data_IF_037174643425
#
_entry.id   IF_037174643425
#
_cell.length_a   1.000
_cell.length_b   1.000
_cell.length_c   1.000
_cell.angle_alpha   90.00
_cell.angle_beta   90.00
_cell.angle_gamma   90.00
#
_symmetry.space_group_name_H-M   'P 1'
#
loop_
_entity.id
_entity.type
_entity.pdbx_description
1 polymer ?
#
# COMPACT_ATOMS: atom_id res chain seq x y z
N UNK A 1 -41.10 -24.87 11.60
CA UNK A 1 -40.14 -26.35 12.02
C UNK A 1 -39.09 -25.59 12.18
N UNK A 2 -38.18 -25.75 13.64
CA UNK A 2 -36.66 -25.32 13.36
C UNK A 2 -35.80 -26.06 12.24
N UNK A 3 -35.13 -25.12 11.76
CA UNK A 3 -34.06 -25.23 10.64
C UNK A 3 -32.94 -26.59 10.91
N UNK A 4 -32.51 -26.20 11.94
CA UNK A 4 -31.21 -27.32 12.79
C UNK A 4 -31.51 -28.12 12.91
N UNK A 5 -32.63 -28.60 13.17
CA UNK A 5 -33.36 -30.71 13.36
C UNK A 5 -33.41 -30.88 11.90
N UNK A 6 -34.03 -29.97 11.17
CA UNK A 6 -34.63 -30.58 9.74
C UNK A 6 -32.83 -30.46 8.95
N UNK A 7 -31.97 -29.54 9.15
CA UNK A 7 -30.85 -29.82 8.79
C UNK A 7 -29.96 -31.08 9.17
N UNK A 8 -29.82 -31.01 10.27
CA UNK A 8 -29.14 -32.68 10.71
C UNK A 8 -29.69 -33.83 10.11
N UNK A 9 -30.83 -33.81 10.08
CA UNK A 9 -31.56 -35.02 9.69
C UNK A 9 -31.30 -35.14 8.03
N UNK A 10 -31.16 -34.36 7.18
CA UNK A 10 -30.90 -34.68 5.67
C UNK A 10 -29.28 -34.27 5.95
N UNK A 11 -28.59 -34.48 6.23
CA UNK A 11 -26.98 -34.66 6.32
C UNK A 11 -26.64 -35.58 6.50
N UNK A 12 -27.40 -36.55 7.28
CA UNK A 12 -27.08 -37.66 8.01
C UNK A 12 -28.08 -38.80 6.13
N UNK A 13 -29.13 -38.03 5.76
CA UNK A 13 -29.71 -38.66 4.91
C UNK A 13 -29.11 -38.59 3.25
N UNK A 14 -28.49 -37.48 3.04
CA UNK A 14 -28.28 -37.21 1.84
C UNK A 14 -26.46 -36.97 1.57
N UNK A 15 -25.30 -37.73 0.95
CA UNK A 15 -24.12 -37.46 1.60
C UNK A 15 -23.92 -36.26 0.86
N UNK A 16 -24.02 -35.35 -0.19
CA UNK A 16 -24.29 -34.50 -0.75
C UNK A 16 -24.65 -33.00 -0.14
N UNK A 17 -25.95 -33.52 0.33
CA UNK A 17 -26.27 -32.39 2.01
C UNK A 17 -25.50 -32.19 2.71
N UNK A 18 -24.79 -33.51 3.40
CA UNK A 18 -23.38 -33.29 4.37
C UNK A 18 -22.68 -32.44 4.16
N UNK A 19 -22.06 -32.38 2.83
CA UNK A 19 -20.74 -31.72 2.36
C UNK A 19 -21.18 -30.29 2.10
N UNK A 20 -22.34 -29.97 1.34
CA UNK A 20 -22.79 -28.76 1.56
C UNK A 20 -23.27 -27.86 2.58
N UNK A 21 -23.83 -28.69 3.64
CA UNK A 21 -24.08 -28.61 5.31
C UNK A 21 -22.56 -28.33 5.81
N UNK A 22 -21.11 -28.61 5.68
CA UNK A 22 -20.55 -28.93 6.49
C UNK A 22 -19.38 -28.08 5.70
N UNK A 23 -19.60 -27.68 4.03
CA UNK A 23 -18.94 -26.39 3.45
C UNK A 23 -19.82 -25.08 3.69
N UNK A 24 -20.65 -24.89 4.10
CA UNK A 24 -21.49 -23.89 4.82
C UNK A 24 -21.02 -23.23 6.49
N UNK A 25 -20.86 -24.87 6.77
CA UNK A 25 -20.27 -24.30 8.64
C UNK A 25 -19.08 -23.56 8.31
N UNK A 26 -17.96 -24.15 8.01
CA UNK A 26 -17.17 -23.70 7.52
C UNK A 26 -17.14 -22.50 6.81
N UNK A 27 -17.93 -22.30 6.26
CA UNK A 27 -17.77 -20.58 5.92
C UNK A 27 -18.29 -19.53 6.97
N UNK A 28 -19.11 -20.10 7.32
CA UNK A 28 -19.71 -19.51 8.49
C UNK A 28 -18.37 -19.11 9.41
N UNK A 29 -18.10 -20.35 9.99
CA UNK A 29 -16.97 -20.03 10.79
C UNK A 29 -15.62 -19.24 10.67
N UNK A 30 -15.48 -19.33 9.40
CA UNK A 30 -14.27 -17.98 8.83
C UNK A 30 -15.17 -16.74 8.74
N UNK A 31 -16.18 -16.43 8.72
CA UNK A 31 -17.07 -15.09 8.27
C UNK A 31 -16.74 -14.70 9.90
N UNK A 32 -17.03 -15.34 10.81
CA UNK A 32 -17.18 -15.09 12.66
C UNK A 32 -15.32 -14.76 12.72
N UNK A 33 -14.16 -15.99 12.34
CA UNK A 33 -13.27 -15.15 12.50
C UNK A 33 -12.54 -14.25 11.74
N UNK A 34 -13.25 -13.71 10.55
CA UNK A 34 -12.55 -12.52 10.04
C UNK A 34 -13.19 -11.67 10.63
N UNK A 35 -14.40 -11.55 11.63
CA UNK A 35 -15.05 -10.61 12.11
C UNK A 35 -14.46 -10.76 13.82
N UNK A 36 -13.86 -11.54 14.23
CA UNK A 36 -13.13 -11.45 15.42
C UNK A 36 -11.61 -10.38 15.17
N UNK A 37 -11.15 -10.08 14.25
CA UNK A 37 -10.22 -9.55 13.84
C UNK A 37 -10.78 -8.10 14.30
N UNK A 38 -11.90 -7.82 13.95
CA UNK A 38 -12.22 -6.12 14.04
C UNK A 38 -12.65 -6.06 15.62
N UNK A 39 -13.22 -6.96 16.20
CA UNK A 39 -13.90 -6.88 17.56
C UNK A 39 -14.11 -7.39 18.68
N UNK A 40 -13.61 -9.05 18.44
CA UNK A 40 -13.94 -10.47 19.55
C UNK A 40 -13.02 -11.26 19.70
N UNK A 41 -11.84 -10.83 18.87
CA UNK A 41 -10.87 -11.83 19.01
C UNK A 41 -10.54 -13.20 19.63
N UNK A 42 -10.12 -12.81 20.96
CA UNK A 42 -9.96 -13.50 22.54
C UNK A 42 -11.11 -14.49 22.46
N UNK A 43 -12.45 -13.97 22.48
CA UNK A 43 -13.85 -14.62 22.77
C UNK A 43 -14.24 -15.62 21.71
N UNK A 44 -13.93 -15.46 20.38
CA UNK A 44 -13.79 -16.24 19.33
C UNK A 44 -12.48 -18.01 19.49
N UNK A 45 -11.90 -17.34 19.63
CA UNK A 45 -9.95 -18.03 19.73
C UNK A 45 -10.03 -18.86 20.82
N UNK A 46 -10.39 -18.57 22.24
CA UNK A 46 -10.73 -19.43 23.56
C UNK A 46 -11.51 -20.60 23.34
N UNK A 47 -12.46 -20.24 22.00
CA UNK A 47 -13.58 -21.32 22.49
C UNK A 47 -13.23 -22.68 20.71
N UNK A 48 -14.18 -23.69 21.35
CA UNK A 48 -13.64 -25.09 20.70
C UNK A 48 -13.80 -24.58 18.83
N UNK A 49 -14.42 -23.25 18.64
CA UNK A 49 -13.94 -22.80 17.29
C UNK A 49 -12.84 -22.25 16.63
N UNK A 50 -11.54 -22.05 17.21
CA UNK A 50 -10.46 -21.88 16.93
C UNK A 50 -9.76 -23.58 16.62
N UNK A 51 -10.07 -24.71 17.33
CA UNK A 51 -9.60 -26.06 16.62
C UNK A 51 -9.97 -26.27 15.16
N UNK A 52 -11.22 -25.08 14.81
CA UNK A 52 -12.02 -25.60 13.28
C UNK A 52 -11.13 -24.50 12.36
N UNK A 53 -11.03 -23.65 13.00
CA UNK A 53 -9.85 -22.64 12.37
C UNK A 53 -8.49 -23.00 11.69
N UNK A 54 -7.70 -23.38 12.45
CA UNK A 54 -7.01 -24.56 12.12
C UNK A 54 -6.87 -25.32 10.87
N UNK A 55 -8.09 -26.50 11.27
CA UNK A 55 -8.58 -26.94 9.97
C UNK A 55 -8.49 -26.49 9.22
N UNK A 56 -8.98 -25.41 8.42
CA UNK A 56 -9.69 -24.62 7.46
C UNK A 56 -8.78 -24.18 6.60
N UNK A 57 -7.49 -23.90 7.61
CA UNK A 57 -6.32 -23.05 6.76
C UNK A 57 -5.17 -23.98 6.39
N UNK A 58 -5.63 -25.16 7.10
CA UNK A 58 -4.85 -26.31 6.10
C UNK A 58 -5.54 -27.07 5.12
N UNK A 59 -6.73 -26.96 4.99
CA UNK A 59 -7.93 -27.42 3.72
C UNK A 59 -7.24 -26.65 2.75
N UNK A 60 -7.44 -25.62 2.45
CA UNK A 60 -6.73 -24.58 1.54
C UNK A 60 -5.36 -24.33 1.23
N UNK A 61 -4.58 -25.48 1.46
CA UNK A 61 -3.12 -25.48 1.31
C UNK A 61 -1.98 -24.40 1.38
N UNK A 62 -2.42 -23.71 3.11
CA UNK A 62 -1.98 -22.28 3.14
C UNK A 62 -1.53 -23.32 4.65
N UNK A 63 -0.21 -24.18 4.38
CA UNK A 63 0.41 -24.63 5.68
C UNK A 63 1.56 -23.68 7.11
N UNK A 64 1.82 -22.45 6.25
CA UNK A 64 2.78 -21.86 6.31
C UNK A 64 1.24 -21.00 7.71
N UNK A 65 0.49 -20.97 7.37
CA UNK A 65 -0.41 -19.46 8.26
C UNK A 65 -1.35 -20.58 9.33
N UNK A 66 -0.90 -22.06 9.12
CA UNK A 66 -1.87 -23.32 9.87
C UNK A 66 -1.10 -23.66 11.24
N UNK A 67 0.39 -23.25 10.42
CA UNK A 67 1.48 -23.58 12.14
C UNK A 67 1.58 -22.34 12.69
N UNK A 68 1.32 -21.00 12.15
CA UNK A 68 1.23 -19.91 12.89
C UNK A 68 0.18 -19.39 13.96
N UNK A 69 -0.86 -20.12 13.15
CA UNK A 69 -2.48 -20.03 13.42
C UNK A 69 -2.13 -20.39 15.39
N UNK A 70 -2.10 -22.20 15.21
CA UNK A 70 -1.69 -22.52 16.65
C UNK A 70 -1.17 -22.12 17.94
N UNK A 71 -0.04 -21.00 17.05
CA UNK A 71 1.01 -20.30 17.88
C UNK A 71 0.25 -18.62 18.31
N UNK A 72 -0.25 -18.62 17.22
CA UNK A 72 -1.32 -17.04 17.82
C UNK A 72 -2.38 -16.77 18.13
N UNK A 73 -2.84 -18.19 18.77
CA UNK A 73 -4.07 -18.63 19.48
C UNK A 73 -3.64 -19.01 21.05
N UNK A 74 -2.63 -19.45 21.07
CA UNK A 74 -2.03 -19.81 22.44
C UNK A 74 -1.36 -18.45 23.01
N UNK A 75 -0.83 -17.57 22.43
CA UNK A 75 -0.47 -16.73 22.89
C UNK A 75 -1.31 -15.34 22.60
N UNK A 76 -2.64 -15.48 22.34
CA UNK A 76 -3.54 -14.81 22.77
C UNK A 76 -4.12 -15.30 23.86
N UNK A 77 -4.28 -16.11 24.36
CA UNK A 77 -4.73 -16.93 25.44
C UNK A 77 -3.69 -16.76 27.04
N UNK A 78 -2.58 -16.47 26.41
CA UNK A 78 -1.67 -16.64 27.45
C UNK A 78 -0.62 -14.72 27.62
N UNK A 79 -1.59 -13.92 26.77
CA UNK A 79 -1.78 -12.46 26.73
C UNK A 79 -2.01 -11.91 28.07
N UNK A 80 -3.06 -12.31 28.66
CA UNK A 80 -3.45 -12.10 29.78
C UNK A 80 -2.90 -12.25 31.02
N UNK A 81 -1.58 -13.08 31.54
CA UNK A 81 -0.97 -13.19 32.09
C UNK A 81 0.46 -12.97 32.14
N UNK A 82 1.21 -12.87 30.96
CA UNK A 82 2.18 -12.16 30.26
C UNK A 82 2.32 -10.75 30.11
N UNK A 83 1.42 -10.50 29.41
CA UNK A 83 1.58 -8.99 29.14
C UNK A 83 -0.23 -8.44 29.66
N UNK A 84 -0.46 -7.96 30.96
CA UNK A 84 -1.63 -7.56 31.13
C UNK A 84 -1.95 -6.54 30.80
N UNK A 85 -1.02 -5.46 30.58
CA UNK A 85 -1.09 -4.14 30.05
C UNK A 85 -1.81 -4.10 28.47
N UNK A 86 -0.60 -5.18 27.78
CA UNK A 86 -1.21 -4.67 26.12
C UNK A 86 -2.57 -5.38 25.72
N UNK A 87 -2.89 -6.57 27.12
CA UNK A 87 -4.40 -7.32 27.07
C UNK A 87 -5.43 -6.25 27.45
N UNK A 88 -5.26 -5.23 28.71
CA UNK A 88 -5.81 -4.47 29.03
C UNK A 88 -6.63 -3.11 27.27
N UNK A 89 -4.99 -2.90 26.10
CA UNK A 89 -5.32 -2.45 25.23
C UNK A 89 -5.86 -2.87 24.23
N UNK A 90 -5.89 -4.43 24.48
CA UNK A 90 -6.27 -5.04 23.42
C UNK A 90 -7.45 -5.60 23.44
N UNK A 91 -8.36 -5.59 24.92
CA UNK A 91 -9.34 -5.58 24.86
C UNK A 91 -10.66 -4.47 24.50
N UNK A 92 -9.62 -2.92 24.87
CA UNK A 92 -10.43 -1.87 24.30
C UNK A 92 -10.25 -1.47 22.97
N UNK A 93 -9.92 -2.79 22.13
CA UNK A 93 -10.06 -2.73 20.89
C UNK A 93 -8.86 -1.47 20.19
N UNK A 94 -7.78 -1.26 20.79
CA UNK A 94 -7.28 -0.22 20.29
C UNK A 94 -5.69 -0.38 19.41
N UNK A 95 -5.90 -2.46 19.10
CA UNK A 95 -5.27 -2.91 17.69
C UNK A 95 -6.28 -2.63 16.34
N UNK A 96 -7.25 -2.43 16.68
CA UNK A 96 -7.90 -1.68 14.93
C UNK A 96 -8.23 -0.36 14.71
N UNK A 97 -8.42 0.09 13.44
CA UNK A 97 -8.49 1.61 13.12
C UNK A 97 -10.01 1.27 12.62
N UNK A 98 -10.75 2.17 12.58
CA UNK A 98 -11.70 2.70 11.59
C UNK A 98 -11.61 3.78 10.53
N UNK A 99 -11.95 3.24 9.50
CA UNK A 99 -11.84 4.48 8.21
C UNK A 99 -13.00 5.50 8.07
N UNK A 100 -14.10 4.77 8.68
CA UNK A 100 -15.33 5.32 8.75
C UNK A 100 -16.07 5.50 9.52
N UNK A 101 -15.58 4.91 10.88
CA UNK A 101 -16.31 5.01 12.24
C UNK A 101 -17.57 3.92 12.18
N UNK A 102 -17.91 3.21 11.23
CA UNK A 102 -18.54 2.21 11.20
C UNK A 102 -18.03 0.87 11.92
N UNK A 103 -18.45 0.13 13.02
CA UNK A 103 -17.52 -0.95 13.64
C UNK A 103 -16.82 -2.39 12.78
N UNK A 104 -17.98 -2.45 11.95
CA UNK A 104 -17.59 -3.30 10.81
C UNK A 104 -16.60 -2.94 9.96
N UNK A 105 -16.35 -1.78 9.71
CA UNK A 105 -15.17 -1.64 8.78
C UNK A 105 -13.85 -1.07 9.29
N UNK A 106 -13.68 -2.20 10.96
CA UNK A 106 -12.49 -2.23 11.42
C UNK A 106 -11.62 -2.81 11.05
N UNK A 107 -10.35 -1.98 10.75
CA UNK A 107 -9.01 -2.86 10.00
C UNK A 107 -7.97 -3.28 11.55
N UNK A 108 -7.14 -4.65 11.28
CA UNK A 108 -6.13 -4.24 12.28
C UNK A 108 -5.27 -3.27 11.72
N UNK A 109 -4.57 -2.88 12.85
CA UNK A 109 -3.32 -1.34 12.23
C UNK A 109 -2.55 -1.96 11.80
N UNK A 110 -2.03 -3.32 11.79
CA UNK A 110 -1.09 -3.84 11.18
C UNK A 110 -1.65 -4.05 9.40
N UNK A 111 -2.77 -4.56 9.16
CA UNK A 111 -3.05 -4.86 7.84
C UNK A 111 -3.55 -3.55 7.28
N UNK A 112 -3.97 -2.09 8.08
CA UNK A 112 -4.03 -1.23 7.80
C UNK A 112 -2.75 -0.34 7.25
N UNK A 113 -1.27 -0.96 7.91
CA UNK A 113 -0.29 -0.05 7.68
C UNK A 113 -0.16 -0.85 6.56
N UNK A 114 0.00 -2.28 6.27
CA UNK A 114 0.47 -3.22 5.28
C UNK A 114 -0.05 -2.59 3.88
N UNK A 115 -1.28 -2.44 4.29
CA UNK A 115 -2.16 -1.46 2.77
C UNK A 115 -1.63 -0.07 2.59
N UNK A 116 -1.28 0.66 3.50
CA UNK A 116 -0.36 2.00 3.85
C UNK A 116 1.03 1.87 2.98
N UNK A 117 1.72 1.02 3.03
CA UNK A 117 3.05 0.36 2.73
C UNK A 117 3.16 -0.24 1.10
N UNK A 118 2.11 -0.87 0.87
CA UNK A 118 1.58 -0.99 -0.69
C UNK A 118 1.52 -0.61 -1.44
N UNK A 119 1.19 0.78 -1.54
CA UNK A 119 1.55 2.24 -2.10
C UNK A 119 2.90 2.39 -2.59
N UNK A 120 3.78 1.90 -1.26
CA UNK A 120 5.64 2.45 -1.75
C UNK A 120 5.77 1.11 -2.00
N UNK A 121 5.72 0.21 -1.71
CA UNK A 121 6.01 -1.20 -2.24
C UNK A 121 6.21 -1.14 -3.87
N UNK A 122 7.49 -1.17 -4.23
CA UNK A 122 7.55 -1.88 -5.48
C UNK A 122 7.26 -3.17 -6.07
N UNK A 123 6.81 -3.81 -7.33
CA UNK A 123 6.26 -5.03 -7.54
C UNK A 123 7.42 -6.45 -6.97
N UNK A 124 8.37 -5.71 -6.68
CA UNK A 124 8.92 -7.41 -5.55
C UNK A 124 8.81 -7.37 -4.19
N UNK A 125 7.74 -6.55 -3.35
CA UNK A 125 7.30 -6.67 -2.44
C UNK A 125 8.66 -6.49 -1.57
N UNK A 126 8.74 -7.14 -0.34
CA UNK A 126 9.34 -6.68 0.86
C UNK A 126 10.75 -7.43 0.58
N UNK A 127 11.07 -8.52 -0.26
CA UNK A 127 11.63 -9.58 -0.24
C UNK A 127 13.39 -8.61 -0.33
N UNK A 128 13.82 -7.32 -0.89
CA UNK A 128 14.52 -6.86 -0.74
C UNK A 128 15.27 -5.87 0.94
N UNK A 129 13.82 -5.77 1.60
CA UNK A 129 13.55 -4.83 2.32
C UNK A 129 13.38 -5.28 3.96
N UNK A 130 12.90 -6.63 3.77
CA UNK A 130 12.49 -7.28 5.09
C UNK A 130 14.56 -8.08 5.47
N UNK A 131 15.80 -7.97 4.93
CA UNK A 131 16.69 -8.81 4.66
C UNK A 131 17.85 -7.52 4.90
N UNK A 132 17.29 -6.41 5.32
CA UNK A 132 18.42 -5.19 5.78
C UNK A 132 17.53 -4.48 6.62
N UNK A 133 18.11 -4.52 7.94
CA UNK A 133 17.26 -3.66 9.03
C UNK A 133 17.63 -2.16 8.68
N UNK A 134 18.24 -1.70 8.34
CA UNK A 134 18.21 0.03 8.04
C UNK A 134 16.95 0.09 7.04
N UNK A 135 16.63 -0.37 6.11
CA UNK A 135 16.20 -0.55 4.76
C UNK A 135 14.55 -0.34 5.45
N UNK A 136 14.73 -1.73 6.48
CA UNK A 136 13.32 -1.72 7.24
C UNK A 136 12.76 -0.39 8.22
N UNK A 137 13.81 -0.33 9.06
CA UNK A 137 13.86 1.14 10.03
C UNK A 137 13.28 2.02 9.03
N UNK A 138 14.08 2.73 8.24
CA UNK A 138 14.16 3.48 6.92
C UNK A 138 12.13 3.50 6.73
N UNK A 139 11.80 2.42 6.13
CA UNK A 139 10.80 2.31 5.46
C UNK A 139 9.37 2.12 6.90
N UNK A 140 9.77 1.44 8.12
CA UNK A 140 8.77 2.11 9.04
C UNK A 140 8.64 3.16 9.50
N UNK A 141 10.01 3.86 9.27
CA UNK A 141 9.39 5.53 9.85
C UNK A 141 9.26 6.71 9.02
N UNK A 142 9.72 6.12 7.77
CA UNK A 142 9.22 6.96 6.62
C UNK A 142 8.55 6.84 5.36
N UNK A 143 8.08 5.36 5.45
CA UNK A 143 7.44 4.60 4.59
C UNK A 143 5.88 6.01 4.54
N UNK A 144 4.77 6.13 5.71
CA UNK A 144 3.57 6.28 6.60
C UNK A 144 4.11 7.65 5.68
N UNK A 145 4.84 8.64 5.78
CA UNK A 145 5.15 10.11 4.76
C UNK A 145 5.09 9.98 3.38
N UNK A 146 6.12 9.18 2.91
CA UNK A 146 6.16 9.00 1.10
C UNK A 146 4.81 8.60 1.33
N UNK A 147 4.01 7.61 1.40
CA UNK A 147 2.75 7.34 0.97
C UNK A 147 1.83 8.84 0.84
N UNK A 148 1.63 9.04 2.15
CA UNK A 148 1.15 10.47 2.12
C UNK A 148 1.42 11.83 1.02
N UNK A 149 2.92 11.84 0.64
CA UNK A 149 2.96 12.86 -0.34
C UNK A 149 2.91 12.29 -1.80
N UNK A 150 2.95 10.93 -1.95
CA UNK A 150 2.68 10.54 -3.05
C UNK A 150 1.29 10.71 -3.34
N UNK A 151 0.43 10.51 -2.68
CA UNK A 151 -1.04 10.73 -2.42
C UNK A 151 -1.47 12.12 -2.81
N UNK A 152 -1.02 12.70 -1.56
CA UNK A 152 -0.66 14.51 -2.12
C UNK A 152 -0.45 15.07 -3.28
N UNK A 153 0.66 14.63 -3.96
CA UNK A 153 0.94 15.03 -5.08
C UNK A 153 0.14 13.97 -6.45
N UNK A 154 -0.03 12.72 -6.51
CA UNK A 154 -1.08 12.74 -7.49
C UNK A 154 -2.85 13.21 -7.63
N UNK A 155 -3.04 13.33 -5.93
CA UNK A 155 -4.08 14.19 -6.09
C UNK A 155 -3.92 15.61 -7.10
N UNK A 156 -2.67 15.95 -6.89
CA UNK A 156 -2.91 17.90 -7.57
C UNK A 156 -2.29 17.19 -8.52
N UNK A 157 -1.98 16.88 -9.11
CA UNK A 157 -1.63 16.41 -10.65
C UNK A 157 -2.33 15.65 -11.33
N UNK A 158 -3.94 15.33 -10.79
CA UNK A 158 -4.96 14.71 -11.03
C UNK A 158 -6.02 15.59 -12.13
N UNK A 159 -6.11 15.16 -13.42
CA UNK A 159 -7.17 16.12 -13.71
C UNK A 159 -8.32 16.45 -13.31
N UNK A 160 -9.00 17.69 -12.77
CA UNK A 160 -10.64 17.87 -12.62
C UNK A 160 -11.57 17.67 -13.92
N UNK A 161 -12.94 17.32 -13.42
CA UNK A 161 -13.75 17.25 -14.53
C UNK A 161 -13.92 18.72 -14.96
N UNK A 162 -14.24 18.77 -16.53
CA UNK A 162 -15.01 20.18 -16.83
C UNK A 162 -14.02 21.32 -17.28
N UNK A 163 -12.96 21.35 -17.34
CA UNK A 163 -11.74 22.07 -18.26
C UNK A 163 -11.29 21.60 -19.00
N UNK A 164 -10.91 22.16 -20.07
CA UNK A 164 -9.97 21.75 -21.34
C UNK A 164 -8.84 21.10 -20.94
N UNK A 165 -7.96 20.11 -21.52
CA UNK A 165 -6.78 19.31 -20.56
C UNK A 165 -5.80 20.55 -21.56
N UNK A 166 -4.80 21.01 -20.49
CA UNK A 166 -3.84 21.72 -20.63
C UNK A 166 -3.74 23.10 -19.77
N UNK A 167 -4.95 23.24 -19.35
CA UNK A 167 -4.36 24.60 -18.46
C UNK A 167 -4.62 24.31 -16.56
N UNK A 168 -4.90 23.48 -16.89
CA UNK A 168 -4.84 22.38 -15.42
C UNK A 168 -3.71 21.83 -14.81
N UNK A 169 -2.46 21.83 -15.46
CA UNK A 169 -1.27 20.57 -15.11
C UNK A 169 -0.51 21.83 -14.68
N UNK A 170 -0.33 23.38 -15.32
CA UNK A 170 0.00 24.55 -15.45
C UNK A 170 0.14 24.69 -13.61
N UNK A 171 -0.61 25.52 -13.30
CA UNK A 171 -0.94 25.95 -11.97
C UNK A 171 -1.07 25.26 -10.75
N UNK A 172 -1.75 24.29 -10.37
CA UNK A 172 -1.53 23.69 -9.37
C UNK A 172 -0.47 23.07 -8.72
N UNK A 173 0.43 22.40 -10.52
CA UNK A 173 1.88 21.53 -9.72
C UNK A 173 3.34 23.16 -9.37
N UNK A 174 2.90 23.97 -10.11
CA UNK A 174 3.74 24.98 -9.91
C UNK A 174 3.84 25.34 -8.84
N UNK A 175 2.31 25.94 -8.37
CA UNK A 175 1.91 26.17 -6.89
C UNK A 175 2.45 25.67 -5.52
N UNK A 176 2.24 24.04 -5.78
CA UNK A 176 2.48 23.17 -5.07
C UNK A 176 4.45 23.00 -4.64
N UNK A 177 5.08 22.88 -5.83
CA UNK A 177 6.43 23.58 -5.92
C UNK A 177 6.85 24.68 -5.17
N UNK A 178 6.46 25.80 -5.33
CA UNK A 178 6.38 26.95 -4.80
C UNK A 178 6.50 27.04 -2.88
N UNK A 179 5.26 26.21 -2.76
CA UNK A 179 5.00 25.82 -1.07
C UNK A 179 6.31 24.90 -0.64
N UNK A 180 6.88 24.32 -1.58
CA UNK A 180 8.34 23.55 -0.95
C UNK A 180 9.04 24.26 -0.50
N UNK A 181 8.78 25.53 -1.00
CA UNK A 181 10.11 26.76 -0.73
C UNK A 181 9.98 27.49 0.17
N UNK A 182 10.26 27.04 1.33
CA UNK A 182 10.36 28.50 2.53
C UNK A 182 12.07 29.12 2.53
N UNK A 183 11.54 29.87 3.88
CA UNK A 183 12.67 30.83 4.55
C UNK A 183 14.21 29.91 4.37
N UNK A 184 14.19 28.96 4.55
CA UNK A 184 15.60 28.22 4.81
C UNK A 184 15.89 27.39 3.28
N UNK A 185 15.05 27.11 2.74
CA UNK A 185 15.37 26.47 1.63
C UNK A 185 16.02 27.22 0.08
N UNK A 186 17.08 26.55 0.22
CA UNK A 186 17.83 27.27 -0.86
C UNK A 186 18.04 26.69 -2.73
N UNK A 187 17.25 25.35 -2.65
CA UNK A 187 17.43 24.95 -3.65
C UNK A 187 16.16 23.80 -3.99
N UNK A 188 15.56 23.29 -5.05
CA UNK A 188 14.64 22.42 -4.85
C UNK A 188 14.94 21.70 -6.21
N UNK A 189 15.29 20.34 -6.18
CA UNK A 189 15.90 19.47 -7.01
C UNK A 189 14.78 18.44 -7.30
N UNK A 190 14.30 18.16 -8.70
CA UNK A 190 13.13 17.63 -8.94
C UNK A 190 13.45 16.79 -9.52
N UNK A 191 13.98 15.42 -9.38
CA UNK A 191 14.25 13.92 -10.46
C UNK A 191 13.46 13.10 -10.52
N UNK A 192 12.65 13.17 -11.63
CA UNK A 192 12.12 12.56 -12.97
C UNK A 192 12.79 11.35 -13.03
N UNK A 193 12.17 9.91 -12.70
CA UNK A 193 12.69 8.40 -12.75
C UNK A 193 12.92 8.82 -14.48
N UNK A 194 14.34 7.60 -14.95
CA UNK A 194 14.55 7.42 -16.39
C UNK A 194 14.52 5.56 -16.63
N UNK A 195 13.33 5.25 -17.33
CA UNK A 195 13.33 3.94 -17.17
C UNK A 195 14.16 3.27 -18.48
N UNK A 196 15.60 2.76 -18.73
CA UNK A 196 16.36 2.47 -19.21
C UNK A 196 15.81 0.74 -19.81
N UNK A 197 15.67 0.84 -21.12
CA UNK A 197 15.25 -0.63 -21.73
C UNK A 197 15.86 -1.78 -21.25
N UNK A 198 16.92 -1.91 -20.78
CA UNK A 198 17.64 -3.13 -20.38
C UNK A 198 17.73 -2.96 -18.35
N UNK A 199 17.13 -2.35 -18.31
CA UNK A 199 16.97 -2.10 -16.31
C UNK A 199 16.07 -3.57 -16.26
N UNK A 200 16.29 -4.38 -14.90
CA UNK A 200 15.36 -4.91 -14.51
C UNK A 200 13.94 -4.49 -14.27
N UNK A 201 13.89 -3.58 -13.92
CA UNK A 201 12.74 -2.19 -13.77
C UNK A 201 11.79 -2.62 -15.30
N UNK A 202 12.24 -2.08 -16.11
CA UNK A 202 11.59 -2.62 -17.55
C UNK A 202 11.60 -3.66 -18.16
N UNK A 203 12.07 -4.62 -18.04
CA UNK A 203 12.11 -6.13 -18.43
C UNK A 203 10.56 -6.79 -17.48
N UNK A 204 10.54 -5.89 -16.08
CA UNK A 204 9.23 -6.34 -15.49
C UNK A 204 7.84 -6.19 -15.44
N UNK A 205 8.12 -4.85 -16.03
CA UNK A 205 6.96 -3.90 -16.55
C UNK A 205 6.64 -4.60 -17.96
N UNK A 206 7.45 -4.76 -19.46
CA UNK A 206 7.19 -5.15 -20.28
C UNK A 206 6.06 -6.70 -20.41
N UNK A 207 6.40 -7.40 -19.48
CA UNK A 207 5.36 -8.52 -19.11
C UNK A 207 3.66 -8.36 -18.94
N UNK A 208 3.97 -6.87 -18.31
CA UNK A 208 2.06 -6.44 -17.98
C UNK A 208 1.24 -5.95 -18.82
N UNK A 209 1.78 -5.58 -20.42
CA UNK A 209 0.74 -5.34 -21.56
C UNK A 209 0.05 -4.47 -21.04
N UNK A 210 -0.47 -3.54 -21.60
CA UNK A 210 -1.23 -2.27 -21.54
C UNK A 210 -2.33 -2.16 -21.18
N UNK A 211 -2.50 -1.41 -20.54
CA UNK A 211 -3.88 -1.15 -19.50
C UNK A 211 -4.90 -0.38 -20.05
N UNK A 212 -6.06 -0.49 -20.45
CA UNK A 212 -7.12 0.13 -20.70
C UNK A 212 -7.48 1.74 -19.88
N UNK A 213 -7.68 2.69 -20.82
CA UNK A 213 -7.65 4.22 -19.87
C UNK A 213 -8.55 5.14 -19.50
N UNK A 214 -9.25 4.16 -18.66
CA UNK A 214 -10.79 4.05 -18.05
C UNK A 214 -10.43 4.91 -16.41
N UNK A 215 -9.15 5.34 -16.15
CA UNK A 215 -9.00 5.91 -14.79
C UNK A 215 -7.55 6.34 -14.82
N UNK A 216 -7.53 7.69 -14.28
CA UNK A 216 -5.91 8.00 -13.70
C UNK A 216 -5.00 7.49 -13.77
N UNK A 217 -5.64 6.09 -12.84
CA UNK A 217 -4.25 5.42 -12.05
C UNK A 217 -4.20 4.53 -13.30
N UNK A 218 -4.64 4.41 -14.32
CA UNK A 218 -4.23 2.97 -15.17
C UNK A 218 -3.48 4.29 -16.33
N UNK A 219 -3.79 5.76 -16.69
CA UNK A 219 -2.98 6.19 -17.47
C UNK A 219 -1.36 6.59 -16.65
N UNK A 220 -1.17 6.55 -15.39
CA UNK A 220 -0.07 6.71 -14.72
C UNK A 220 0.56 5.01 -14.77
N UNK A 221 -0.21 3.79 -15.27
CA UNK A 221 0.24 2.48 -15.43
C UNK A 221 1.18 2.65 -16.09
N UNK A 222 1.17 3.22 -17.21
CA UNK A 222 1.43 2.98 -18.56
C UNK A 222 2.95 4.24 -19.05
N UNK A 223 4.18 3.69 -18.94
CA UNK A 223 5.63 4.28 -19.04
C UNK A 223 5.45 5.19 -19.79
N UNK A 224 5.06 5.15 -21.51
CA UNK A 224 4.51 6.18 -22.07
C UNK A 224 4.23 7.82 -21.88
N UNK A 225 2.94 7.19 -21.22
CA UNK A 225 2.51 8.72 -20.59
C UNK A 225 2.86 9.02 -19.15
N UNK A 226 3.53 8.50 -18.42
CA UNK A 226 4.06 8.99 -17.78
C UNK A 226 5.42 9.94 -17.91
N UNK A 227 6.60 9.32 -19.02
CA UNK A 227 7.71 10.02 -19.74
C UNK A 227 6.63 11.07 -20.00
N UNK A 228 5.76 11.45 -21.20
CA UNK A 228 5.44 12.59 -21.66
C UNK A 228 5.09 13.40 -20.48
N UNK A 229 4.04 12.96 -19.41
CA UNK A 229 3.92 13.58 -18.20
C UNK A 229 5.15 14.71 -17.41
N UNK A 230 6.05 13.17 -17.43
CA UNK A 230 7.54 14.15 -17.09
C UNK A 230 7.90 14.86 -17.25
N UNK A 231 8.26 15.02 -19.05
CA UNK A 231 8.63 16.17 -19.63
C UNK A 231 7.59 17.55 -19.78
N UNK A 232 6.30 17.18 -19.78
CA UNK A 232 5.74 18.46 -19.83
C UNK A 232 5.59 19.00 -18.44
N UNK A 233 5.53 18.19 -17.19
CA UNK A 233 6.15 18.97 -15.93
C UNK A 233 7.59 19.46 -15.48
N UNK A 234 8.11 18.71 -16.21
CA UNK A 234 9.35 19.62 -15.61
C UNK A 234 9.43 21.19 -16.75
N UNK A 235 8.90 21.03 -17.61
CA UNK A 235 9.11 22.45 -18.93
C UNK A 235 8.36 23.11 -17.91
N UNK A 236 6.81 22.94 -17.36
CA UNK A 236 6.13 24.05 -17.05
C UNK A 236 6.75 24.78 -15.61
N UNK A 237 7.48 23.64 -14.66
CA UNK A 237 7.99 24.27 -13.53
C UNK A 237 9.42 25.20 -14.08
N UNK A 238 10.26 24.97 -14.60
CA UNK A 238 11.30 25.56 -15.40
C UNK A 238 10.51 26.78 -15.36
N UNK A 239 9.46 26.73 -16.18
CA UNK A 239 9.03 28.34 -16.97
C UNK A 239 8.36 28.68 -16.33
N UNK A 240 7.77 28.40 -14.75
CA UNK A 240 6.61 29.18 -13.87
C UNK A 240 7.37 29.88 -12.85
N UNK A 241 8.20 28.87 -12.18
CA UNK A 241 8.89 28.77 -10.80
C UNK A 241 10.71 29.36 -11.40
N UNK A 242 10.28 30.70 -11.31
CA UNK A 242 11.37 31.63 -11.08
C UNK A 242 11.78 32.08 -10.26
N UNK A 243 11.51 32.34 -8.99
CA UNK A 243 11.19 32.54 -7.98
C UNK A 243 12.45 31.99 -6.90
N UNK A 244 13.11 31.21 -7.20
CA UNK A 244 13.49 30.06 -6.78
C UNK A 244 14.79 28.78 -7.68
N UNK A 245 15.84 28.80 -7.10
CA UNK A 245 16.61 28.06 -7.37
C UNK A 245 16.17 26.34 -8.00
N UNK A 246 15.81 26.05 -8.82
CA UNK A 246 15.31 25.15 -9.60
C UNK A 246 16.34 23.95 -10.41
N UNK A 247 16.32 23.04 -9.71
CA UNK A 247 16.79 21.78 -10.98
C UNK A 247 16.21 20.35 -11.11
N UNK A 248 15.61 20.15 -12.46
CA UNK A 248 14.92 19.21 -12.67
C UNK A 248 15.38 18.49 -13.98
N UNK A 249 14.99 17.35 -13.51
CA UNK A 249 15.70 15.92 -14.39
C UNK A 249 14.80 15.69 -15.84
N UNK A 250 14.99 15.53 -17.36
CA UNK A 250 14.55 15.11 -18.04
C UNK A 250 14.76 14.47 -18.91
N UNK A 251 14.50 13.06 -18.82
CA UNK A 251 14.90 11.98 -19.38
C UNK A 251 16.51 11.79 -18.66
N UNK A 252 17.68 11.76 -20.02
CA UNK A 252 19.20 11.53 -19.02
C UNK A 252 19.90 13.23 -19.15
N UNK A 253 18.67 14.46 -19.52
CA UNK A 253 19.30 15.72 -19.54
C UNK A 253 18.76 16.81 -18.07
N UNK A 254 19.62 17.30 -17.53
CA UNK A 254 18.93 18.45 -16.31
C UNK A 254 18.80 19.51 -17.09
N UNK A 255 17.37 20.38 -16.40
CA UNK A 255 17.08 21.47 -16.63
C UNK A 255 17.33 22.67 -15.30
N UNK A 256 18.09 24.20 -15.47
CA UNK A 256 18.47 24.63 -14.69
C UNK A 256 17.39 26.23 -14.39
N UNK A 257 16.62 26.46 -13.62
CA UNK A 257 16.15 27.85 -13.63
C UNK A 257 17.34 28.67 -13.57
N UNK A 258 18.50 28.74 -13.21
CA UNK A 258 19.42 29.81 -12.92
C UNK A 258 20.60 29.16 -13.72
N UNK A 259 21.91 29.44 -14.35
CA UNK A 259 22.72 29.26 -14.86
C UNK A 259 23.94 28.99 -13.33
N UNK A 260 23.79 27.64 -13.02
CA UNK A 260 24.57 27.32 -11.66
C UNK A 260 26.50 27.62 -12.26
N UNK A 261 27.18 28.42 -11.65
CA UNK A 261 28.57 28.35 -11.36
C UNK A 261 29.15 27.21 -10.66
N UNK A 262 28.71 26.19 -10.11
CA UNK A 262 29.39 25.06 -9.19
C UNK A 262 29.25 23.79 -9.96
N UNK A 263 30.00 23.37 -10.53
CA UNK A 263 29.84 21.90 -10.86
C UNK A 263 29.68 20.47 -10.51
N UNK A 264 29.30 21.06 -9.13
CA UNK A 264 29.07 19.55 -7.68
C UNK A 264 27.86 18.78 -8.32
N UNK A 265 26.49 19.68 -8.54
CA UNK A 265 25.38 18.61 -8.44
C UNK A 265 25.07 18.12 -9.40
N UNK A 266 25.73 17.99 -10.48
CA UNK A 266 25.91 17.50 -11.78
C UNK A 266 26.06 16.13 -11.72
N UNK A 267 27.41 15.91 -10.70
CA UNK A 267 28.17 14.62 -10.90
C UNK A 267 26.94 13.55 -10.01
N UNK A 268 26.62 14.34 -8.96
CA UNK A 268 25.56 13.08 -8.33
C UNK A 268 23.97 13.42 -8.95
N UNK A 269 23.80 14.54 -9.68
CA UNK A 269 22.29 13.96 -10.16
C UNK A 269 22.42 12.78 -11.39
N UNK A 270 23.58 12.81 -12.03
CA UNK A 270 24.05 12.03 -13.33
C UNK A 270 24.22 10.34 -12.12
N UNK A 271 24.62 10.23 -11.12
CA UNK A 271 24.75 9.15 -10.43
C UNK A 271 23.46 8.58 -9.90
N UNK A 272 22.53 9.40 -9.93
CA UNK A 272 20.93 9.37 -9.46
C UNK A 272 20.28 8.61 -10.36
N UNK A 273 20.57 9.29 -11.28
CA UNK A 273 19.86 9.03 -13.03
C UNK A 273 20.90 7.54 -13.76
N UNK A 274 22.11 7.50 -13.15
CA UNK A 274 22.56 6.11 -13.67
C UNK A 274 22.24 5.06 -12.85
N UNK A 275 21.27 4.70 -11.76
CA UNK A 275 20.87 3.68 -10.98
C UNK A 275 21.19 2.66 -11.79
N UNK A 276 21.97 1.21 -11.72
CA UNK A 276 21.95 0.20 -12.18
C UNK A 276 20.19 -0.54 -12.42
#
# INVERSE_FOLDING_TARGET
LMFEPWSQKHAEEYPLFAFRNLAKRLTELNLLFTRSQGEELLTICSNSEGDCSIFFVCLFDHPNYARWLSVHIRDLDALSHQCPSVYTEFMQGKFVIFLTGIPFTGIPLDQANEFNIKKVKGRGGFGGIENNPQSLRRLMVTGPEFVRMISEFQNKIKPKAGKASGQYERDDFSEYVRKQFDDDTRQIDIIFDVYKPDSLENSTREKRGKTSYNNWQNFLHDSENKEQLFRLLAKIVIEEVQDCFLVVTIGESVLCSMPHENNFSLFYMKKLVEKP
#
